data_IF_540078382693
#
_entry.id   IF_540078382693
#
_cell.length_a   1.000
_cell.length_b   1.000
_cell.length_c   1.000
_cell.angle_alpha   90.00
_cell.angle_beta   90.00
_cell.angle_gamma   90.00
#
_symmetry.space_group_name_H-M   'P 1'
#
loop_
_entity.id
_entity.type
_entity.pdbx_description
1 polymer ?
#
# COMPACT_ATOMS: atom_id res chain seq x y z
N UNK A 1 -18.66 12.14 42.18
CA UNK A 1 -19.58 11.20 42.83
C UNK A 1 -20.73 11.12 41.68
N UNK A 2 -21.48 10.13 42.24
CA UNK A 2 -22.31 9.77 41.79
C UNK A 2 -23.68 10.38 41.92
N UNK A 3 -25.00 9.96 41.19
CA UNK A 3 -25.76 8.84 41.36
C UNK A 3 -26.55 8.25 39.76
N UNK A 4 -26.67 7.35 39.76
CA UNK A 4 -27.48 6.43 38.48
C UNK A 4 -29.04 6.41 38.28
N UNK A 5 -29.63 6.25 37.39
CA UNK A 5 -31.20 5.95 37.44
C UNK A 5 -31.30 4.59 36.98
N UNK A 6 -32.47 3.87 37.11
CA UNK A 6 -32.44 2.37 37.18
C UNK A 6 -33.34 2.03 36.42
N UNK A 7 -33.93 1.26 35.73
CA UNK A 7 -35.56 0.54 35.01
C UNK A 7 -35.21 -0.13 33.91
N UNK A 8 -35.78 -1.12 33.73
CA UNK A 8 -36.41 -2.13 34.43
C UNK A 8 -36.09 -3.86 33.75
N UNK A 9 -35.71 -4.75 34.15
CA UNK A 9 -35.76 -6.01 33.48
C UNK A 9 -37.63 -6.85 33.62
N UNK A 10 -38.51 -7.50 32.38
CA UNK A 10 -39.11 -8.59 32.84
C UNK A 10 -39.11 -8.95 32.13
N UNK A 11 -39.18 -10.85 31.66
CA UNK A 11 -39.48 -11.48 30.87
C UNK A 11 -39.43 -12.90 31.45
N UNK A 12 -40.35 -14.08 32.26
CA UNK A 12 -40.09 -15.39 32.91
C UNK A 12 -40.57 -16.11 31.59
N UNK A 13 -40.45 -17.32 31.50
CA UNK A 13 -40.87 -18.29 30.81
C UNK A 13 -40.18 -19.24 30.39
N UNK A 14 -40.42 -20.74 30.78
CA UNK A 14 -39.68 -22.07 30.62
C UNK A 14 -40.13 -23.10 29.77
N UNK A 15 -39.66 -23.95 29.31
CA UNK A 15 -39.97 -25.44 28.90
C UNK A 15 -40.38 -25.51 27.26
N UNK A 16 -39.79 -26.41 26.43
CA UNK A 16 -40.19 -26.96 25.60
C UNK A 16 -38.82 -28.05 24.66
N UNK A 17 -39.89 -29.00 24.36
CA UNK A 17 -39.22 -29.87 23.48
C UNK A 17 -39.08 -30.19 21.84
N UNK A 18 -38.39 -30.58 21.61
CA UNK A 18 -38.63 -31.55 20.08
C UNK A 18 -39.46 -30.58 18.44
N UNK A 19 -38.48 -29.85 17.90
CA UNK A 19 -39.16 -29.56 16.19
C UNK A 19 -38.18 -29.36 15.24
N UNK A 20 -38.59 -30.67 14.49
CA UNK A 20 -37.52 -30.94 13.12
C UNK A 20 -38.27 -30.11 12.04
N UNK A 21 -37.96 -29.11 11.54
CA UNK A 21 -38.46 -28.40 10.07
C UNK A 21 -36.93 -28.29 9.29
N UNK A 22 -37.80 -28.47 7.76
CA UNK A 22 -36.98 -29.33 7.18
C UNK A 22 -35.43 -28.19 6.26
N UNK A 23 -35.00 -29.06 5.46
CA UNK A 23 -33.71 -28.65 4.46
C UNK A 23 -34.66 -28.81 3.08
N UNK A 24 -34.21 -27.62 2.08
CA UNK A 24 -35.01 -26.97 1.76
C UNK A 24 -33.92 -26.73 0.05
N UNK A 25 -33.84 -27.68 -1.23
CA UNK A 25 -33.82 -26.71 -2.16
C UNK A 25 -31.93 -26.34 -2.81
N UNK A 26 -30.88 -27.05 -2.57
CA UNK A 26 -29.80 -26.77 -3.18
C UNK A 26 -29.93 -26.79 -4.90
N UNK A 27 -29.56 -25.65 -5.38
CA UNK A 27 -29.11 -25.18 -6.79
C UNK A 27 -27.57 -24.62 -6.76
N UNK A 28 -26.48 -25.26 -7.52
CA UNK A 28 -25.57 -24.95 -7.58
C UNK A 28 -24.96 -23.54 -8.71
N UNK A 29 -24.73 -22.60 -7.46
CA UNK A 29 -23.69 -21.52 -7.96
C UNK A 29 -22.60 -21.89 -7.76
N UNK A 30 -21.77 -21.45 -8.96
CA UNK A 30 -19.84 -21.72 -8.82
C UNK A 30 -19.35 -19.96 -7.85
N UNK A 31 -19.52 -20.26 -6.78
CA UNK A 31 -19.19 -19.76 -6.13
C UNK A 31 -17.42 -20.00 -5.59
N UNK A 32 -16.30 -18.97 -6.06
CA UNK A 32 -15.20 -19.03 -5.91
C UNK A 32 -14.78 -18.62 -4.08
N UNK A 33 -14.66 -19.32 -3.74
CA UNK A 33 -14.14 -19.42 -2.08
C UNK A 33 -12.82 -18.51 -2.11
N UNK A 34 -12.79 -16.99 -2.11
CA UNK A 34 -11.62 -16.37 -1.83
C UNK A 34 -11.94 -16.31 -0.03
N UNK A 35 -11.14 -17.28 0.63
CA UNK A 35 -10.89 -17.05 2.18
C UNK A 35 -9.40 -17.05 2.25
N UNK A 36 -9.17 -15.85 2.96
CA UNK A 36 -7.70 -15.93 3.87
C UNK A 36 -7.40 -14.33 3.77
N UNK A 37 -6.96 -13.83 5.69
CA UNK A 37 -6.16 -12.79 5.57
C UNK A 37 -4.94 -12.99 6.83
N UNK A 38 -4.20 -12.68 6.31
CA UNK A 38 -2.67 -12.65 7.13
C UNK A 38 -2.47 -11.18 8.11
N UNK A 39 -1.56 -11.56 9.15
CA UNK A 39 -1.13 -10.36 9.91
C UNK A 39 -0.01 -10.86 11.13
N UNK A 40 0.55 -10.08 11.17
CA UNK A 40 2.46 -10.02 12.09
C UNK A 40 2.32 -8.98 12.65
N UNK A 41 3.37 -8.84 13.79
CA UNK A 41 3.39 -8.38 14.82
C UNK A 41 4.83 -7.21 15.31
N UNK A 42 4.94 -5.51 15.29
CA UNK A 42 5.63 -4.85 15.84
C UNK A 42 7.29 -4.97 15.90
N UNK A 43 7.39 -4.76 14.61
CA UNK A 43 8.32 -3.89 13.95
C UNK A 43 7.15 -2.68 13.89
N UNK A 44 7.58 -1.58 13.61
CA UNK A 44 6.99 -0.36 13.03
C UNK A 44 6.86 -0.61 11.25
N UNK A 45 6.90 -1.58 10.85
CA UNK A 45 6.80 -2.01 9.50
C UNK A 45 5.88 -3.27 9.46
N UNK A 46 5.24 -3.53 8.89
CA UNK A 46 4.39 -4.77 8.01
C UNK A 46 4.46 -4.99 6.56
N UNK A 47 4.15 -4.32 5.68
CA UNK A 47 4.46 -4.80 4.17
C UNK A 47 5.45 -5.07 4.01
N UNK A 48 6.67 -4.56 4.85
CA UNK A 48 8.04 -5.10 4.57
C UNK A 48 8.35 -6.39 5.03
N UNK A 49 7.37 -7.24 6.05
CA UNK A 49 7.72 -8.43 6.36
C UNK A 49 6.26 -9.61 5.03
N UNK A 50 5.58 -9.27 4.42
CA UNK A 50 5.02 -9.81 3.19
C UNK A 50 5.90 -10.01 2.27
N UNK A 51 6.63 -8.67 2.10
CA UNK A 51 7.39 -8.61 0.94
C UNK A 51 8.73 -9.06 0.94
N UNK A 52 9.08 -9.66 2.00
CA UNK A 52 10.63 -10.31 2.76
C UNK A 52 10.34 -11.64 2.73
N UNK A 53 9.04 -11.99 2.77
CA UNK A 53 9.00 -13.66 3.15
C UNK A 53 8.69 -14.32 1.85
N UNK A 54 7.60 -13.45 0.77
CA UNK A 54 7.20 -13.29 -0.24
C UNK A 54 8.95 -13.54 -1.19
N UNK A 55 9.76 -12.25 -1.28
CA UNK A 55 11.19 -12.66 -1.65
C UNK A 55 12.12 -13.93 -1.11
N UNK A 56 11.73 -13.90 0.03
CA UNK A 56 12.26 -15.26 0.69
C UNK A 56 12.31 -16.67 0.29
N UNK A 57 10.29 -16.98 -0.54
CA UNK A 57 10.40 -17.98 -0.60
C UNK A 57 10.44 -17.88 -2.51
N UNK A 58 10.66 -16.54 -3.39
CA UNK A 58 11.18 -16.44 -4.65
C UNK A 58 12.64 -17.31 -4.42
N UNK A 59 13.41 -16.62 -4.02
CA UNK A 59 14.89 -16.86 -3.42
C UNK A 59 15.13 -18.64 -3.30
N UNK A 60 14.22 -18.99 -2.25
CA UNK A 60 14.62 -20.32 -1.94
C UNK A 60 14.33 -21.48 -2.74
N UNK A 61 12.75 -21.02 -3.75
CA UNK A 61 12.86 -21.89 -4.94
C UNK A 61 13.63 -21.23 -6.26
N UNK A 62 13.76 -20.55 -6.02
CA UNK A 62 14.56 -20.05 -7.79
C UNK A 62 16.25 -20.95 -7.22
N UNK A 63 16.82 -20.82 -5.95
CA UNK A 63 18.19 -21.89 -5.51
C UNK A 63 17.68 -22.68 -5.72
N UNK A 64 17.23 -23.86 -5.58
CA UNK A 64 16.47 -25.64 -5.52
C UNK A 64 16.60 -25.63 -7.22
N UNK A 65 16.39 -24.69 -8.06
CA UNK A 65 16.22 -24.74 -9.14
C UNK A 65 17.71 -24.22 -10.29
N UNK A 66 17.92 -23.38 -9.39
CA UNK A 66 19.79 -22.87 -10.32
C UNK A 66 20.79 -23.61 -9.38
N UNK A 67 21.19 -24.21 -8.31
CA UNK A 67 21.83 -24.39 -6.98
C UNK A 67 22.11 -22.97 -6.11
N UNK A 68 22.14 -23.37 -4.67
CA UNK A 68 22.51 -22.29 -3.72
C UNK A 68 23.88 -21.72 -3.56
N UNK A 69 25.16 -21.64 -4.77
CA UNK A 69 26.20 -20.92 -5.34
C UNK A 69 25.94 -19.64 -5.68
N UNK A 70 24.59 -19.68 -6.07
CA UNK A 70 23.87 -18.67 -7.70
C UNK A 70 23.22 -17.77 -6.79
N UNK A 71 23.47 -17.62 -5.51
CA UNK A 71 22.75 -16.32 -4.69
C UNK A 71 23.11 -15.17 -4.79
N UNK A 72 24.52 -14.87 -5.31
CA UNK A 72 25.31 -13.71 -5.82
C UNK A 72 24.61 -13.29 -6.98
N UNK A 73 23.67 -14.27 -7.94
CA UNK A 73 23.55 -13.98 -9.39
C UNK A 73 22.17 -13.21 -9.39
N UNK A 74 21.35 -13.40 -8.07
CA UNK A 74 19.96 -13.17 -8.75
C UNK A 74 19.96 -11.50 -8.17
N UNK A 75 18.94 -11.23 -9.55
CA UNK A 75 18.22 -9.83 -9.55
C UNK A 75 16.85 -9.50 -9.39
N UNK A 76 17.01 -8.41 -8.46
CA UNK A 76 15.24 -7.88 -8.21
C UNK A 76 14.78 -6.52 -8.74
N UNK A 77 13.70 -6.09 -9.27
CA UNK A 77 13.26 -5.19 -9.46
C UNK A 77 12.36 -4.45 -8.89
N UNK A 78 12.36 -2.92 -9.37
CA UNK A 78 11.27 -2.08 -9.40
C UNK A 78 11.15 -0.92 -9.69
N UNK A 79 10.19 0.30 -9.66
CA UNK A 79 10.35 1.30 -9.67
C UNK A 79 11.47 2.10 -8.69
N UNK A 80 11.82 3.51 -9.14
CA UNK A 80 12.48 4.40 -8.32
C UNK A 80 11.21 4.99 -7.50
N UNK A 81 10.15 4.65 -7.12
CA UNK A 81 9.22 5.27 -6.56
C UNK A 81 8.69 4.33 -5.78
N UNK A 82 9.48 2.79 -5.67
CA UNK A 82 8.60 1.63 -4.85
C UNK A 82 9.47 2.10 -3.48
N UNK A 83 8.64 1.76 -2.73
CA UNK A 83 8.83 1.72 -0.68
C UNK A 83 10.12 1.27 -0.65
N UNK A 84 10.91 2.34 0.31
CA UNK A 84 11.94 1.74 0.35
C UNK A 84 12.22 0.46 1.59
N UNK A 85 11.16 0.08 2.00
CA UNK A 85 10.67 -1.32 2.60
C UNK A 85 11.71 -2.35 1.76
N UNK A 86 11.46 -2.34 0.02
CA UNK A 86 11.20 -3.68 -0.36
C UNK A 86 13.34 -3.87 -1.14
N UNK A 87 14.07 -2.72 -0.66
CA UNK A 87 15.18 -2.58 -1.14
C UNK A 87 16.04 -2.80 0.67
N UNK A 88 14.71 -2.47 1.84
CA UNK A 88 15.28 -3.24 2.82
C UNK A 88 15.14 -4.68 3.03
N UNK A 89 14.36 -5.12 2.65
CA UNK A 89 13.85 -6.40 2.34
C UNK A 89 14.97 -7.56 1.72
N UNK A 90 15.39 -7.13 0.13
CA UNK A 90 16.26 -7.52 -0.29
C UNK A 90 17.76 -7.64 0.14
N UNK A 91 18.40 -6.98 0.69
CA UNK A 91 19.39 -6.36 1.61
C UNK A 91 19.31 -7.76 2.96
N UNK A 92 18.02 -7.57 3.55
CA UNK A 92 18.08 -9.00 4.49
C UNK A 92 17.74 -10.48 4.01
N UNK A 93 17.23 -10.38 2.54
CA UNK A 93 17.21 -11.70 1.99
C UNK A 93 18.62 -12.11 1.41
N UNK A 94 19.38 -11.18 1.87
CA UNK A 94 21.08 -11.43 0.98
C UNK A 94 21.14 -11.49 -0.52
N UNK A 95 20.36 -10.38 -1.58
CA UNK A 95 20.12 -9.97 -2.59
C UNK A 95 21.19 -9.01 -2.65
N UNK A 96 22.30 -8.85 -3.59
CA UNK A 96 23.23 -8.15 -3.76
C UNK A 96 23.07 -6.47 -3.87
N UNK A 97 23.79 -5.26 -3.14
CA UNK A 97 23.38 -4.00 -3.08
C UNK A 97 22.89 -3.43 -4.64
N UNK A 98 23.88 -4.08 -5.19
CA UNK A 98 24.01 -3.79 -6.79
C UNK A 98 23.30 -4.89 -8.21
N UNK A 99 22.21 -5.42 -7.19
CA UNK A 99 21.72 -6.41 -7.89
C UNK A 99 20.01 -6.08 -7.40
N UNK A 100 19.84 -5.28 -7.05
CA UNK A 100 18.56 -4.29 -7.12
C UNK A 100 18.36 -3.26 -7.59
N UNK A 101 17.51 -3.28 -8.47
CA UNK A 101 17.02 -2.75 -10.06
C UNK A 101 16.13 -1.67 -9.19
N UNK A 102 16.76 -0.45 -9.31
CA UNK A 102 15.12 0.63 -9.12
C UNK A 102 15.31 1.30 -10.74
N UNK A 103 14.29 0.80 -11.20
CA UNK A 103 14.05 0.76 -12.75
C UNK A 103 13.53 2.57 -12.65
N UNK A 104 14.57 3.63 -13.37
CA UNK A 104 13.80 4.93 -13.22
C UNK A 104 12.45 5.56 -14.24
N UNK A 105 11.44 5.95 -13.68
CA UNK A 105 10.14 6.48 -14.28
C UNK A 105 10.16 7.97 -14.17
N UNK A 106 9.10 7.96 -15.30
CA UNK A 106 8.96 9.16 -16.01
C UNK A 106 7.77 10.16 -15.88
N UNK A 107 7.56 11.47 -15.74
CA UNK A 107 6.51 12.11 -15.50
C UNK A 107 5.02 12.10 -16.37
N UNK A 108 6.03 11.64 -17.64
CA UNK A 108 4.72 11.63 -18.67
C UNK A 108 3.76 10.31 -18.36
N UNK A 109 4.55 9.21 -17.57
CA UNK A 109 3.74 8.16 -17.60
C UNK A 109 3.10 8.35 -15.54
N UNK A 110 3.18 9.44 -14.77
CA UNK A 110 2.90 9.85 -13.84
C UNK A 110 3.37 8.93 -12.96
N UNK A 111 4.72 8.86 -13.31
CA UNK A 111 5.87 8.04 -12.57
C UNK A 111 5.47 6.29 -12.13
N UNK A 112 4.76 5.56 -12.76
CA UNK A 112 4.47 4.44 -13.21
C UNK A 112 5.71 3.38 -13.54
N UNK A 113 5.46 2.48 -13.05
CA UNK A 113 6.99 1.36 -13.73
C UNK A 113 6.75 1.36 -15.39
N UNK A 114 7.94 1.48 -16.27
CA UNK A 114 7.40 1.13 -17.81
C UNK A 114 7.61 -0.31 -17.94
N UNK A 115 6.50 -1.18 -18.37
CA UNK A 115 7.26 -2.64 -19.17
C UNK A 115 8.21 -2.43 -19.92
N UNK A 116 8.60 -1.40 -20.70
CA UNK A 116 9.69 -1.37 -22.06
C UNK A 116 11.14 -1.56 -21.37
N UNK A 117 11.13 -0.75 -20.53
CA UNK A 117 12.43 -0.32 -19.37
C UNK A 117 12.53 -1.37 -18.55
N UNK A 118 11.54 -2.12 -17.59
CA UNK A 118 11.50 -3.19 -17.27
C UNK A 118 12.25 -4.57 -17.95
N UNK A 119 11.48 -4.35 -19.02
CA UNK A 119 12.08 -5.11 -20.19
C UNK A 119 13.84 -5.58 -20.87
N UNK A 120 13.92 -4.10 -21.11
CA UNK A 120 15.19 -4.06 -21.51
C UNK A 120 16.35 -3.86 -20.26
N UNK A 121 16.17 -3.81 -18.95
CA UNK A 121 16.59 -3.97 -18.05
C UNK A 121 16.80 -5.85 -17.43
N UNK A 122 15.88 -6.61 -17.56
CA UNK A 122 15.39 -7.59 -17.51
C UNK A 122 16.45 -8.61 -18.42
N UNK A 123 16.77 -7.95 -19.55
CA UNK A 123 17.54 -8.82 -20.64
C UNK A 123 18.90 -8.60 -21.15
N UNK A 124 19.21 -7.41 -20.02
CA UNK A 124 21.18 -6.73 -19.80
C UNK A 124 21.16 -7.30 -18.66
N UNK A 125 20.89 -7.93 -17.73
CA UNK A 125 20.95 -8.65 -16.69
C UNK A 125 20.84 -10.37 -16.98
N UNK A 126 20.19 -10.81 -17.66
CA UNK A 126 20.36 -11.92 -18.89
C UNK A 126 21.36 -12.16 -19.59
N UNK A 127 21.72 -11.12 -19.95
CA UNK A 127 22.90 -11.20 -21.33
C UNK A 127 24.17 -11.04 -20.28
N UNK A 128 24.24 -10.49 -19.28
CA UNK A 128 25.55 -10.31 -18.43
C UNK A 128 25.10 -11.46 -17.23
N UNK A 129 24.77 -13.05 -17.60
CA UNK A 129 24.44 -14.36 -16.87
C UNK A 129 23.41 -14.12 -15.81
N UNK A 130 23.37 -12.67 -15.05
CA UNK A 130 22.21 -12.77 -14.15
C UNK A 130 20.92 -13.15 -14.25
N UNK A 131 20.66 -13.38 -12.66
CA UNK A 131 19.11 -14.48 -12.92
C UNK A 131 17.88 -13.76 -12.17
N UNK A 132 17.25 -12.70 -13.40
CA UNK A 132 16.22 -12.13 -12.69
C UNK A 132 14.63 -13.33 -11.72
N UNK A 133 14.87 -12.60 -10.21
CA UNK A 133 14.24 -13.39 -9.46
C UNK A 133 12.68 -13.07 -8.76
N UNK A 134 13.01 -11.70 -8.72
CA UNK A 134 11.79 -10.93 -8.19
C UNK A 134 11.36 -9.42 -8.71
N UNK A 135 9.96 -8.99 -9.00
CA UNK A 135 9.27 -7.98 -9.48
C UNK A 135 8.28 -7.53 -7.78
N UNK A 136 8.90 -6.30 -7.95
CA UNK A 136 8.00 -5.46 -6.82
C UNK A 136 7.14 -4.58 -7.55
N UNK A 137 5.88 -4.74 -8.06
CA UNK A 137 5.04 -3.51 -8.72
C UNK A 137 3.97 -3.11 -7.66
N UNK A 138 4.09 -1.90 -7.54
CA UNK A 138 3.44 -0.91 -6.88
C UNK A 138 1.53 -0.57 -7.54
N UNK A 139 0.80 -0.39 -6.24
CA UNK A 139 -0.57 0.21 -6.76
C UNK A 139 -0.46 1.36 -5.61
N UNK A 140 -0.40 2.59 -5.57
CA UNK A 140 -0.60 3.56 -4.99
C UNK A 140 0.97 3.71 -3.97
N UNK A 141 2.24 4.14 -5.20
CA UNK A 141 3.33 4.45 -4.76
C UNK A 141 3.16 5.38 -3.54
N UNK A 142 4.35 5.58 -2.68
CA UNK A 142 4.32 6.37 -1.42
C UNK A 142 4.57 7.66 -1.73
N UNK A 143 5.18 8.07 -3.11
CA UNK A 143 5.43 9.57 -3.69
C UNK A 143 4.45 10.22 -3.75
N UNK A 144 3.51 9.62 -4.88
CA UNK A 144 2.57 10.03 -5.84
C UNK A 144 1.32 9.42 -6.09
N UNK A 145 1.15 8.49 -5.46
CA UNK A 145 0.42 7.47 -5.64
C UNK A 145 0.45 6.95 -6.92
N UNK A 146 1.59 7.01 -8.23
CA UNK A 146 1.37 6.07 -8.95
C UNK A 146 0.82 4.94 -9.35
N UNK A 147 0.45 3.79 -9.99
CA UNK A 147 0.33 2.91 -10.46
C UNK A 147 1.22 2.00 -11.38
N UNK A 148 1.61 1.11 -11.27
CA UNK A 148 2.79 0.25 -12.40
C UNK A 148 1.43 -0.59 -13.11
N UNK A 149 1.51 -1.00 -14.40
CA UNK A 149 0.74 -1.44 -14.72
C UNK A 149 0.87 -3.24 -15.05
N UNK A 150 0.08 -3.80 -13.48
CA UNK A 150 0.33 -5.18 -13.46
C UNK A 150 0.28 -5.82 -14.67
N UNK A 151 -1.00 -6.02 -15.37
CA UNK A 151 -0.92 -7.35 -16.75
C UNK A 151 0.36 -6.96 -17.79
N UNK A 152 0.51 -6.14 -18.11
CA UNK A 152 1.98 -5.86 -19.27
C UNK A 152 3.26 -5.98 -18.30
N UNK A 153 3.42 -5.76 -17.00
CA UNK A 153 4.40 -6.26 -16.10
C UNK A 153 4.21 -7.88 -16.27
N UNK A 154 3.42 -8.54 -15.91
CA UNK A 154 3.49 -9.72 -15.67
C UNK A 154 3.39 -10.47 -17.31
N UNK A 155 3.23 -9.53 -18.16
CA UNK A 155 3.67 -10.39 -19.53
C UNK A 155 5.36 -10.38 -19.67
N UNK A 156 5.81 -9.21 -19.14
CA UNK A 156 7.15 -8.83 -19.55
C UNK A 156 8.07 -9.91 -18.45
N UNK A 157 7.59 -10.48 -17.16
CA UNK A 157 7.93 -11.18 -16.59
C UNK A 157 7.88 -12.93 -16.53
N UNK A 158 6.85 -12.87 -17.10
CA UNK A 158 6.63 -14.42 -17.26
C UNK A 158 7.49 -15.40 -18.40
N UNK A 159 7.99 -14.83 -18.96
CA UNK A 159 9.30 -15.85 -19.84
C UNK A 159 10.30 -16.06 -19.00
N UNK A 160 10.67 -15.24 -17.84
CA UNK A 160 11.80 -15.56 -17.41
C UNK A 160 11.34 -15.88 -16.12
N UNK A 161 10.71 -16.57 -15.64
CA UNK A 161 9.73 -17.16 -14.30
C UNK A 161 9.85 -16.24 -13.25
N UNK A 162 9.89 -15.08 -13.45
CA UNK A 162 10.09 -14.42 -12.18
C UNK A 162 9.06 -14.47 -11.23
N UNK A 163 9.34 -14.23 -9.72
CA UNK A 163 8.02 -14.20 -9.05
C UNK A 163 7.60 -12.40 -9.01
N UNK A 164 6.48 -12.51 -9.29
CA UNK A 164 5.68 -10.79 -8.89
C UNK A 164 4.81 -10.51 -7.78
N UNK A 165 5.30 -9.66 -7.05
CA UNK A 165 4.43 -9.61 -6.17
C UNK A 165 3.88 -7.69 -6.14
N UNK A 166 2.77 -8.07 -5.95
CA UNK A 166 1.98 -6.41 -5.51
C UNK A 166 2.32 -5.64 -4.49
N UNK A 167 3.02 -4.34 -4.08
CA UNK A 167 2.62 -3.83 -3.19
C UNK A 167 1.11 -2.99 -3.37
N UNK A 168 0.86 -2.89 -2.75
CA UNK A 168 -0.95 -2.25 -2.58
C UNK A 168 -0.63 -1.51 -1.02
N UNK A 169 0.29 -1.36 -0.39
CA UNK A 169 0.03 -1.08 1.09
C UNK A 169 -0.78 -0.14 1.24
N UNK A 170 -1.19 0.77 0.73
CA UNK A 170 -1.80 2.15 0.78
C UNK A 170 -3.20 1.57 -0.10
N UNK A 171 -3.13 1.50 -1.13
CA UNK A 171 -4.24 1.58 -2.38
C UNK A 171 -5.00 0.41 -2.30
N UNK A 172 -4.68 -0.67 -2.09
CA UNK A 172 -4.86 -2.04 -2.04
C UNK A 172 -6.93 -1.94 -0.85
N UNK A 173 -6.93 -1.04 -0.30
CA UNK A 173 -8.03 -0.58 0.43
C UNK A 173 -9.37 -0.02 -0.08
N UNK A 174 -8.58 0.80 -1.57
CA UNK A 174 -9.66 0.90 -2.14
C UNK A 174 -10.41 0.20 -2.62
N UNK A 175 -9.97 -1.60 -3.09
CA UNK A 175 -10.38 -2.20 -4.10
C UNK A 175 -12.01 -2.89 -3.37
N UNK A 176 -12.03 -2.51 -1.95
CA UNK A 176 -13.71 -2.61 -1.79
C UNK A 176 -14.48 -2.16 -2.51
N UNK A 177 -14.41 -0.83 -2.98
CA UNK A 177 -15.17 -0.53 -3.91
C UNK A 177 -14.72 -0.66 -5.35
N UNK A 178 -15.91 -1.27 -6.35
CA UNK A 178 -15.69 -1.59 -7.83
C UNK A 178 -15.42 -0.52 -8.75
N UNK A 179 -15.31 0.58 -8.13
CA UNK A 179 -14.78 1.84 -9.48
C UNK A 179 -13.58 1.66 -9.22
N UNK A 180 -12.63 1.40 -8.21
CA UNK A 180 -11.16 1.40 -8.37
C UNK A 180 -10.81 -0.33 -9.00
N UNK A 181 -11.69 -1.04 -9.47
CA UNK A 181 -10.97 -2.42 -9.38
C UNK A 181 -9.70 -2.75 -10.79
N UNK A 182 -10.10 -1.71 -11.79
CA UNK A 182 -9.29 -1.44 -13.20
C UNK A 182 -7.72 -1.60 -12.26
N UNK A 183 -7.10 -0.66 -10.98
CA UNK A 183 -5.87 -0.78 -11.29
C UNK A 183 -5.08 -2.03 -10.59
N UNK A 184 -6.10 -3.50 -10.60
CA UNK A 184 -5.69 -4.48 -10.19
C UNK A 184 -5.82 -5.30 -11.70
N UNK A 185 -6.03 -4.81 -12.85
CA UNK A 185 -6.21 -5.16 -13.79
C UNK A 185 -4.59 -6.18 -14.33
N UNK A 186 -4.63 -8.01 -14.36
CA UNK A 186 -3.76 -8.86 -14.21
C UNK A 186 -3.35 -9.62 -13.54
N UNK A 187 -3.60 -9.05 -11.85
CA UNK A 187 -3.46 -9.30 -11.10
C UNK A 187 -3.61 -10.78 -10.44
N UNK A 188 -4.33 -11.59 -11.61
CA UNK A 188 -4.46 -13.05 -11.18
C UNK A 188 -3.46 -13.69 -11.84
N UNK A 189 -2.66 -12.88 -12.70
CA UNK A 189 -0.90 -13.34 -12.79
C UNK A 189 0.16 -13.53 -11.90
N UNK A 190 -0.13 -12.49 -11.25
CA UNK A 190 0.50 -12.66 -9.81
C UNK A 190 0.82 -13.70 -8.83
N UNK A 191 2.12 -13.92 -8.37
CA UNK A 191 2.24 -15.03 -7.18
C UNK A 191 1.99 -14.29 -5.72
N UNK A 192 1.94 -13.70 -5.68
CA UNK A 192 2.04 -12.86 -4.14
C UNK A 192 0.99 -10.93 -4.15
N UNK A 193 0.14 -10.61 -3.43
CA UNK A 193 -0.25 -9.11 -3.39
C UNK A 193 -0.04 -9.14 -1.75
N UNK A 194 -0.08 -7.60 -1.38
CA UNK A 194 -0.57 -7.21 0.21
C UNK A 194 -0.77 -6.00 0.29
N UNK A 195 -1.60 -5.69 1.51
CA UNK A 195 -1.98 -4.17 1.57
C UNK A 195 -2.20 -4.14 3.35
N UNK A 196 -2.02 -2.90 3.83
CA UNK A 196 -1.88 -2.51 4.96
C UNK A 196 -2.88 -1.93 5.35
N UNK A 197 -4.53 -2.79 5.95
CA UNK A 197 -5.09 -2.17 6.17
C UNK A 197 -5.24 -1.21 7.16
N UNK A 198 -4.25 -0.94 7.99
CA UNK A 198 -4.00 -0.16 9.27
C UNK A 198 -3.70 1.56 8.09
N UNK A 199 -3.34 1.47 7.17
CA UNK A 199 -3.52 2.51 6.61
C UNK A 199 -4.57 3.28 6.18
N UNK A 200 -5.57 2.72 5.69
CA UNK A 200 -6.89 3.17 4.69
C UNK A 200 -7.77 2.27 4.89
N UNK A 201 -8.68 1.20 6.13
CA UNK A 201 -9.31 -0.17 6.04
C UNK A 201 -9.78 0.13 7.54
N UNK A 202 -9.70 1.23 8.04
CA UNK A 202 -9.94 0.92 9.58
C UNK A 202 -9.50 0.21 10.85
N UNK A 203 -8.65 -0.44 10.41
CA UNK A 203 -8.14 -0.92 11.58
C UNK A 203 -7.44 -0.58 11.79
N UNK A 204 -7.10 -0.74 13.48
CA UNK A 204 -6.03 -0.42 14.09
C UNK A 204 -4.71 -0.56 14.02
N UNK A 205 -3.64 0.05 13.67
CA UNK A 205 -1.85 -0.09 13.70
C UNK A 205 -1.52 -1.69 15.02
N UNK A 206 -1.30 -2.41 14.21
CA UNK A 206 -0.46 -2.27 12.91
C UNK A 206 -1.12 -3.72 12.29
N UNK A 207 -1.82 -3.57 11.24
CA UNK A 207 -2.68 -4.85 10.85
C UNK A 207 -2.16 -4.51 8.53
N UNK A 208 -1.44 -5.69 8.44
CA UNK A 208 -0.84 -6.15 7.22
C UNK A 208 -1.73 -7.71 6.67
N UNK A 209 -2.31 -7.51 5.61
CA UNK A 209 -3.09 -8.60 5.03
C UNK A 209 -1.92 -8.80 3.24
N UNK A 210 -1.80 -9.98 3.73
CA UNK A 210 -1.22 -10.84 1.95
C UNK A 210 -1.86 -11.96 1.59
N UNK A 211 -2.20 -11.96 0.57
CA UNK A 211 -2.00 -13.03 -0.25
C UNK A 211 -1.28 -13.89 -1.18
N UNK A 212 -1.02 -15.43 -1.27
CA UNK A 212 0.23 -15.47 -2.24
C UNK A 212 -0.58 -17.46 -2.76
N UNK A 213 -0.49 -17.43 -4.17
CA UNK A 213 -1.10 -17.76 -4.73
C UNK A 213 -0.61 -19.32 -4.71
N UNK A 214 0.73 -19.46 -4.20
CA UNK A 214 1.19 -20.90 -3.57
C UNK A 214 1.39 -20.84 -2.42
N UNK A 215 0.99 -20.74 -1.05
CA UNK A 215 0.99 -21.05 0.29
C UNK A 215 2.40 -21.87 0.42
N UNK A 216 2.75 -22.85 -0.17
CA UNK A 216 4.02 -24.22 0.19
C UNK A 216 5.01 -23.62 -0.28
N UNK A 217 5.00 -22.87 -0.98
CA UNK A 217 6.33 -21.76 -1.32
C UNK A 217 7.10 -20.93 0.06
N UNK A 218 6.16 -20.15 0.88
CA UNK A 218 6.28 -19.84 2.13
C UNK A 218 6.41 -20.93 3.03
N UNK A 219 6.04 -21.99 3.40
CA UNK A 219 6.37 -23.03 3.79
C UNK A 219 7.39 -24.07 3.82
N UNK A 220 7.81 -24.18 2.60
CA UNK A 220 9.28 -24.66 2.23
C UNK A 220 10.64 -23.53 2.45
N UNK A 221 9.99 -22.47 2.64
CA UNK A 221 11.27 -21.02 2.80
C UNK A 221 11.16 -21.27 4.21
N UNK A 222 10.55 -21.11 5.24
CA UNK A 222 10.11 -20.07 6.28
C UNK A 222 9.73 -21.46 7.28
N UNK A 223 9.18 -22.51 7.10
CA UNK A 223 9.15 -23.21 7.71
C UNK A 223 10.27 -24.09 8.41
N UNK A 224 10.17 -25.13 9.88
CA UNK A 224 11.05 -25.82 10.47
C UNK A 224 10.46 -26.96 10.41
N UNK A 225 11.77 -27.68 9.63
CA UNK A 225 11.42 -29.67 9.50
C UNK A 225 11.55 -30.21 10.86
N UNK A 226 12.23 -29.39 11.81
CA UNK A 226 12.71 -29.76 13.17
C UNK A 226 11.63 -28.94 14.44
N UNK A 227 11.30 -29.93 14.97
CA UNK A 227 10.89 -30.34 15.92
C UNK A 227 10.13 -29.77 17.53
N UNK A 228 9.39 -30.98 18.05
CA UNK A 228 8.45 -30.81 19.40
C UNK A 228 7.45 -30.34 20.01
N UNK A 229 6.89 -29.26 18.78
CA UNK A 229 5.38 -29.08 19.13
C UNK A 229 4.53 -29.25 18.51
N UNK A 230 4.15 -30.48 19.39
CA UNK A 230 2.34 -31.42 18.81
C UNK A 230 1.91 -31.02 17.48
N UNK A 231 2.72 -32.11 16.33
CA UNK A 231 2.15 -32.30 15.20
C UNK A 231 0.73 -33.14 14.77
N UNK A 232 1.08 -33.93 16.08
CA UNK A 232 -0.38 -35.09 16.27
C UNK A 232 -1.60 -34.50 15.79
N UNK A 233 -1.90 -33.24 16.08
CA UNK A 233 -3.76 -32.48 16.16
C UNK A 233 -3.65 -32.12 14.37
N UNK A 234 -2.59 -31.78 13.90
CA UNK A 234 -2.88 -31.00 12.32
C UNK A 234 -2.35 -32.99 11.53
N UNK A 235 -2.33 -34.03 12.03
CA UNK A 235 -1.63 -35.67 11.12
C UNK A 235 -2.81 -36.27 10.97
N UNK A 236 -4.03 -36.24 11.73
CA UNK A 236 -5.32 -36.69 11.28
C UNK A 236 -6.06 -36.42 10.95
N UNK A 237 -5.73 -36.44 9.08
CA UNK A 237 -7.31 -35.77 8.70
C UNK A 237 -7.87 -34.52 8.49
N UNK A 238 -7.38 -33.52 9.17
CA UNK A 238 -7.62 -32.00 9.38
C UNK A 238 -7.13 -31.03 8.03
N UNK A 239 -7.29 -29.98 7.41
CA UNK A 239 -6.74 -29.12 6.92
C UNK A 239 -6.79 -28.17 7.90
N UNK A 240 -5.71 -28.18 8.81
CA UNK A 240 -5.10 -27.06 9.28
C UNK A 240 -4.21 -26.59 9.24
N UNK A 241 -3.90 -25.02 9.00
CA UNK A 241 -3.18 -23.91 8.31
C UNK A 241 -2.29 -23.68 9.56
N UNK A 242 -1.46 -24.21 10.04
CA UNK A 242 -0.09 -23.57 10.66
C UNK A 242 0.50 -22.47 9.83
N UNK A 243 0.51 -21.21 11.01
CA UNK A 243 0.69 -20.31 10.20
C UNK A 243 2.21 -19.55 10.57
N UNK A 244 2.82 -20.37 11.08
CA UNK A 244 3.92 -20.03 11.58
C UNK A 244 4.93 -20.19 10.95
N UNK A 245 4.61 -20.87 9.84
CA UNK A 245 5.02 -21.42 8.53
C UNK A 245 5.30 -20.45 7.51
N UNK A 246 4.51 -19.22 7.78
CA UNK A 246 3.96 -18.51 6.57
C UNK A 246 4.56 -17.00 6.70
N UNK A 247 5.35 -16.88 7.88
CA UNK A 247 5.68 -15.33 8.74
C UNK A 247 7.44 -15.78 9.36
N UNK A 248 8.11 -14.51 9.29
CA UNK A 248 9.39 -15.02 10.32
C UNK A 248 9.05 -14.88 12.09
N UNK A 249 8.02 -15.37 12.28
CA UNK A 249 7.65 -15.16 13.70
C UNK A 249 6.56 -16.26 14.84
N UNK A 250 6.81 -16.77 15.10
CA UNK A 250 6.58 -18.38 15.90
C UNK A 250 5.25 -17.72 16.61
N UNK A 251 5.56 -16.62 17.60
CA UNK A 251 4.54 -16.08 18.40
C UNK A 251 3.37 -14.92 17.68
N UNK A 252 2.44 -15.15 17.89
CA UNK A 252 1.46 -14.26 17.16
C UNK A 252 0.13 -13.47 17.33
N UNK A 253 0.11 -13.02 17.83
CA UNK A 253 -1.12 -12.54 18.13
C UNK A 253 -2.48 -12.35 17.47
N UNK A 254 -3.49 -12.76 18.38
CA UNK A 254 -5.05 -12.90 17.09
C UNK A 254 -5.58 -11.34 16.70
N UNK A 255 -4.79 -11.05 15.52
CA UNK A 255 -4.90 -10.19 15.50
C UNK A 255 -5.98 -10.13 13.73
N UNK A 256 -6.82 -11.07 13.49
CA UNK A 256 -7.65 -11.73 12.57
C UNK A 256 -8.93 -10.94 13.18
N UNK A 257 -9.27 -11.31 14.76
CA UNK A 257 -10.28 -10.55 15.53
C UNK A 257 -10.38 -9.12 15.34
N UNK A 258 -9.11 -7.60 15.20
CA UNK A 258 -9.17 -6.78 14.69
C UNK A 258 -10.33 -6.52 13.47
N UNK A 259 -9.32 -7.28 12.06
CA UNK A 259 -10.40 -7.33 10.98
C UNK A 259 -11.69 -7.90 10.75
N UNK A 260 -12.10 -9.09 11.81
CA UNK A 260 -13.30 -9.44 11.70
C UNK A 260 -14.08 -7.93 12.73
N UNK A 261 -13.89 -7.92 13.75
CA UNK A 261 -14.88 -6.44 14.15
C UNK A 261 -14.74 -5.15 12.98
N UNK A 262 -13.94 -4.79 12.18
CA UNK A 262 -14.00 -4.20 11.06
C UNK A 262 -15.19 -4.26 9.80
N UNK A 263 -15.09 -5.57 9.80
CA UNK A 263 -15.80 -6.01 8.41
C UNK A 263 -17.07 -6.14 9.43
N UNK A 264 -17.21 -6.76 10.53
CA UNK A 264 -18.45 -7.19 11.47
C UNK A 264 -19.11 -5.51 11.43
N UNK A 265 -18.63 -4.34 11.84
CA UNK A 265 -19.17 -2.92 12.25
C UNK A 265 -19.74 -2.59 11.33
N UNK A 266 -18.62 -2.58 10.47
CA UNK A 266 -19.02 -1.24 9.38
C UNK A 266 -20.06 -1.35 8.12
N UNK A 267 -18.96 -3.29 7.97
CA UNK A 267 -20.09 -4.05 6.70
C UNK A 267 -19.17 -3.43 5.25
N UNK A 268 -19.59 -3.87 4.34
CA UNK A 268 -18.74 -3.72 3.06
C UNK A 268 -19.72 -2.36 2.59
N UNK A 269 -20.68 -1.99 2.80
CA UNK A 269 -21.02 -0.74 2.19
C UNK A 269 -20.45 0.54 3.57
N UNK A 270 -20.62 0.60 4.39
CA UNK A 270 -19.39 1.56 5.18
C UNK A 270 -18.33 1.73 5.00
N UNK A 271 -17.68 0.28 4.89
CA UNK A 271 -16.00 0.75 4.18
C UNK A 271 -15.98 1.34 2.46
N UNK A 272 -16.52 0.74 1.98
CA UNK A 272 -16.89 1.42 0.79
C UNK A 272 -17.12 3.14 0.93
N UNK A 273 -18.11 3.58 1.98
CA UNK A 273 -18.89 4.83 1.70
C UNK A 273 -17.43 5.87 2.44
N UNK A 274 -16.85 5.06 3.37
CA UNK A 274 -15.72 5.63 4.04
C UNK A 274 -14.40 5.91 3.01
N UNK A 275 -14.28 5.14 1.78
CA UNK A 275 -13.50 4.97 0.92
C UNK A 275 -13.69 6.56 -0.15
N UNK A 276 -14.90 6.37 -0.21
CA UNK A 276 -15.67 7.72 -1.26
C UNK A 276 -15.77 8.60 -0.88
N UNK A 277 -16.01 8.86 0.62
CA UNK A 277 -15.64 10.14 1.28
C UNK A 277 -14.27 10.86 1.28
N UNK A 278 -13.23 10.30 1.92
CA UNK A 278 -12.12 10.22 1.79
C UNK A 278 -11.94 10.87 0.10
N UNK A 279 -11.91 10.12 -1.22
CA UNK A 279 -11.75 10.54 -2.26
C UNK A 279 -12.30 11.55 -2.61
N UNK A 280 -13.37 12.20 -2.10
CA UNK A 280 -14.41 12.54 -2.43
C UNK A 280 -13.97 14.15 -1.97
N UNK A 281 -13.46 14.23 -0.62
CA UNK A 281 -12.43 15.62 -0.15
C UNK A 281 -11.47 15.50 -0.86
N UNK A 282 -10.47 14.70 -1.22
CA UNK A 282 -9.45 15.06 -1.90
C UNK A 282 -9.76 15.09 -3.17
N UNK A 283 -10.89 15.14 -4.01
CA UNK A 283 -11.31 15.84 -5.21
C UNK A 283 -11.77 17.55 -4.75
N UNK A 284 -12.44 17.78 -4.05
CA UNK A 284 -12.76 18.94 -3.14
C UNK A 284 -11.23 19.77 -3.42
N UNK A 285 -10.56 19.42 -2.42
CA UNK A 285 -9.42 19.72 -2.21
C UNK A 285 -8.17 20.16 -3.76
N UNK A 286 -8.20 19.19 -4.69
CA UNK A 286 -7.82 19.26 -6.09
C UNK A 286 -8.52 20.30 -7.15
N UNK A 287 -10.08 20.30 -6.75
CA UNK A 287 -10.46 21.39 -7.46
C UNK A 287 -10.14 22.74 -7.21
N UNK A 288 -10.02 23.17 -5.42
CA UNK A 288 -9.21 24.30 -4.68
C UNK A 288 -8.08 24.55 -5.39
N UNK A 289 -7.11 23.77 -5.39
CA UNK A 289 -5.78 23.57 -6.18
C UNK A 289 -5.95 24.40 -7.66
N UNK A 290 -6.82 23.29 -8.13
CA UNK A 290 -6.74 23.72 -9.93
C UNK A 290 -7.36 24.84 -9.80
N UNK A 291 -8.31 25.75 -9.14
CA UNK A 291 -8.63 26.96 -9.31
C UNK A 291 -8.09 28.18 -8.77
N UNK A 292 -6.63 27.83 -8.21
CA UNK A 292 -5.85 28.58 -7.48
C UNK A 292 -4.41 28.72 -8.88
N UNK A 293 -4.50 30.33 -9.83
CA UNK A 293 -3.76 29.81 -11.07
C UNK A 293 -1.91 29.88 -10.30
N UNK A 294 -1.96 30.32 -9.31
CA UNK A 294 -0.25 30.35 -8.56
C UNK A 294 0.10 28.88 -8.31
N UNK A 295 -0.73 28.23 -7.90
CA UNK A 295 -0.46 26.83 -8.03
C UNK A 295 -0.99 25.25 -9.23
N UNK A 296 -0.11 24.10 -9.21
CA UNK A 296 -0.40 23.33 -9.83
C UNK A 296 -0.83 22.17 -9.18
N UNK A 297 -1.29 20.87 -9.39
CA UNK A 297 -1.45 20.04 -9.17
C UNK A 297 -0.19 18.73 -10.38
N UNK A 298 0.31 18.44 -9.48
CA UNK A 298 1.86 17.62 -10.19
C UNK A 298 1.78 16.24 -11.24
N UNK A 299 0.78 15.52 -10.03
CA UNK A 299 0.20 14.10 -10.69
C UNK A 299 -1.70 13.93 -10.82
N UNK A 300 -1.76 13.74 -11.61
CA UNK A 300 -3.31 12.97 -11.57
C UNK A 300 -3.58 12.56 -10.43
N UNK A 301 -4.58 12.80 -9.92
CA UNK A 301 -5.08 12.10 -8.45
C UNK A 301 -5.86 10.74 -8.58
N UNK A 302 -5.43 9.56 -8.72
CA UNK A 302 -5.69 8.30 -8.22
C UNK A 302 -6.81 8.14 -7.46
N UNK A 303 -6.29 8.23 -6.29
CA UNK A 303 -7.15 7.59 -4.60
C UNK A 303 -7.18 9.08 -4.07
N UNK A 304 -6.83 9.71 -2.64
CA UNK A 304 -7.25 10.58 -1.87
C UNK A 304 -5.76 11.26 -1.51
N UNK A 305 -4.86 11.12 -2.18
CA UNK A 305 -3.46 11.87 -1.97
C UNK A 305 -3.87 12.86 -3.14
N UNK A 306 -3.66 14.18 -2.70
CA UNK A 306 -3.20 15.36 -3.85
C UNK A 306 -1.46 15.81 -3.44
N UNK A 307 -0.98 15.58 -5.14
CA UNK A 307 0.36 16.27 -5.20
C UNK A 307 -0.08 17.11 -5.67
N UNK A 308 0.49 18.60 -4.74
CA UNK A 308 0.43 19.94 -5.63
C UNK A 308 1.21 21.02 -5.19
N UNK A 309 1.84 22.18 -5.68
CA UNK A 309 3.05 22.89 -5.63
C UNK A 309 2.74 24.39 -6.00
N UNK A 310 3.00 25.53 -5.40
CA UNK A 310 3.42 26.58 -6.57
C UNK A 310 4.20 26.55 -7.81
N UNK A 311 3.55 27.04 -8.53
CA UNK A 311 4.18 26.96 -10.26
C UNK A 311 5.62 27.89 -9.94
N UNK A 312 6.30 27.14 -11.46
CA UNK A 312 7.58 27.87 -11.23
C UNK A 312 7.35 29.45 -11.93
N UNK A 313 8.00 29.90 -11.38
CA UNK A 313 7.96 31.20 -12.07
C UNK A 313 9.17 32.37 -12.41
N UNK A 314 9.55 32.26 -13.44
CA UNK A 314 11.14 33.07 -14.10
C UNK A 314 11.36 34.04 -13.21
N UNK A 315 10.64 35.02 -13.67
CA UNK A 315 10.73 36.50 -12.50
C UNK A 315 11.17 36.16 -11.25
N UNK A 316 11.37 34.85 -10.84
CA UNK A 316 12.11 34.54 -9.51
C UNK A 316 13.03 33.33 -9.67
N UNK A 317 13.24 32.97 -10.90
CA UNK A 317 14.67 31.94 -11.34
C UNK A 317 13.78 30.85 -11.27
N UNK A 318 12.38 30.71 -11.99
CA UNK A 318 11.60 29.44 -12.33
C UNK A 318 12.13 28.16 -11.94
N UNK A 319 12.64 26.89 -12.25
CA UNK A 319 12.24 25.53 -11.33
C UNK A 319 12.94 24.74 -10.26
N UNK A 320 13.88 25.60 -9.70
CA UNK A 320 14.92 25.76 -9.00
C UNK A 320 14.80 26.58 -7.77
N UNK A 321 14.02 27.84 -8.08
CA UNK A 321 13.58 28.61 -6.99
C UNK A 321 12.12 27.90 -6.54
N UNK A 322 11.67 27.25 -7.40
CA UNK A 322 10.13 26.74 -7.32
C UNK A 322 10.34 25.50 -6.09
N UNK A 323 11.26 24.87 -6.12
CA UNK A 323 11.56 24.19 -5.56
C UNK A 323 11.83 23.92 -3.54
N UNK A 324 12.64 25.83 -3.64
CA UNK A 324 12.77 25.67 -2.49
C UNK A 324 11.82 26.95 -1.86
N UNK A 325 10.76 27.70 -2.69
CA UNK A 325 9.28 27.83 -2.67
C UNK A 325 8.46 27.24 -2.29
N UNK A 326 8.56 25.86 -2.26
CA UNK A 326 7.88 24.55 -1.86
C UNK A 326 8.06 24.37 -0.43
N UNK A 327 9.77 24.26 -0.58
CA UNK A 327 10.00 23.72 0.65
C UNK A 327 9.70 25.15 2.08
N UNK A 328 10.11 26.06 1.71
CA UNK A 328 9.30 27.33 2.56
C UNK A 328 7.93 27.25 3.04
N UNK A 329 6.88 26.80 1.33
CA UNK A 329 5.49 27.17 2.09
C UNK A 329 4.91 25.45 2.70
N UNK A 330 5.71 24.43 2.74
CA UNK A 330 5.32 23.64 3.94
C UNK A 330 5.69 23.34 5.36
N UNK A 331 7.09 24.19 5.31
CA UNK A 331 7.29 24.97 6.74
C UNK A 331 6.83 26.10 7.23
N UNK A 332 5.97 26.68 6.30
CA UNK A 332 5.18 27.86 7.16
C UNK A 332 3.68 27.28 7.08
N UNK A 333 3.35 26.28 6.59
CA UNK A 333 2.25 25.52 6.50
C UNK A 333 2.16 24.70 7.88
N UNK A 334 3.04 23.88 8.13
CA UNK A 334 3.52 22.98 9.28
C UNK A 334 3.35 23.81 10.78
N UNK A 335 3.90 24.83 10.37
CA UNK A 335 4.13 25.68 11.71
C UNK A 335 2.44 26.75 12.41
N UNK A 336 2.13 26.67 11.56
CA UNK A 336 0.56 27.12 12.16
C UNK A 336 -0.19 26.02 12.89
N UNK A 337 -0.36 26.13 14.06
CA UNK A 337 -0.42 25.87 15.74
C UNK A 337 -2.23 24.88 15.27
N UNK A 338 -2.94 25.84 14.45
CA UNK A 338 -4.39 24.63 14.56
C UNK A 338 -4.25 24.78 12.56
N UNK A 339 -3.38 24.69 12.41
CA UNK A 339 -3.24 24.23 10.77
C UNK A 339 -3.53 22.82 10.30
N UNK A 340 -3.27 22.08 9.01
CA UNK A 340 -3.18 21.03 8.41
C UNK A 340 -1.13 20.66 9.15
N UNK A 341 -1.13 19.51 9.08
CA UNK A 341 0.12 18.50 8.79
C UNK A 341 0.42 18.06 7.36
N UNK A 342 1.33 18.38 6.56
CA UNK A 342 1.16 18.19 5.71
C UNK A 342 3.07 17.75 5.31
N UNK A 343 3.05 16.53 4.76
CA UNK A 343 3.92 16.28 3.94
C UNK A 343 4.66 16.89 2.42
N UNK A 344 5.94 16.47 1.58
CA UNK A 344 6.33 16.73 0.87
C UNK A 344 7.08 15.36 -0.59
N UNK A 345 7.12 14.85 -1.32
CA UNK A 345 7.50 14.32 -2.08
C UNK A 345 8.89 14.98 -3.12
N UNK A 346 10.00 14.56 -3.40
CA UNK A 346 10.45 14.84 -4.82
C UNK A 346 10.81 14.10 -5.74
N UNK A 347 10.24 14.42 -6.77
CA UNK A 347 10.29 13.57 -7.74
C UNK A 347 10.45 14.07 -9.02
N UNK A 348 11.67 13.44 -10.38
CA UNK A 348 11.51 13.72 -11.55
C UNK A 348 12.29 15.35 -11.06
N UNK A 349 13.05 15.41 -9.83
CA UNK A 349 13.40 16.59 -9.69
C UNK A 349 12.56 17.95 -9.25
N UNK A 350 11.32 17.73 -9.10
CA UNK A 350 10.37 18.63 -8.08
C UNK A 350 9.84 18.31 -7.34
N UNK A 351 9.95 19.36 -6.69
CA UNK A 351 9.55 18.54 -4.93
C UNK A 351 8.13 19.54 -4.78
N UNK A 352 7.30 18.70 -4.49
CA UNK A 352 5.55 18.81 -4.39
C UNK A 352 5.30 18.96 -2.37
N UNK A 353 4.12 19.37 -2.40
CA UNK A 353 3.29 19.27 -1.19
C UNK A 353 2.48 17.77 -1.32
N UNK A 354 2.23 17.53 -0.38
CA UNK A 354 1.18 15.95 -0.12
C UNK A 354 -0.03 16.56 0.70
N UNK A 355 -1.09 16.81 -0.05
CA UNK A 355 -2.28 16.27 1.21
C UNK A 355 -2.76 15.23 0.80
N UNK A 356 -2.55 14.62 1.51
CA UNK A 356 -3.22 13.13 1.63
C UNK A 356 -4.66 13.01 2.98
N UNK A 357 -5.61 12.83 1.93
CA UNK A 357 -7.09 12.89 3.03
C UNK A 357 -7.27 11.41 3.31
N UNK A 358 -6.96 11.31 5.03
CA UNK A 358 -7.29 9.63 4.97
C UNK A 358 -8.05 9.24 6.25
N UNK A 359 -7.75 10.36 7.49
CA UNK A 359 -7.72 10.24 8.87
C UNK A 359 -9.01 9.97 8.88
N UNK A 360 -9.88 9.30 10.07
CA UNK A 360 -10.91 9.22 10.01
C UNK A 360 -11.98 9.98 11.07
N UNK A 361 -10.98 11.22 11.59
CA UNK A 361 -12.13 12.19 12.48
C UNK A 361 -11.64 13.38 10.85
N UNK A 362 -11.57 13.28 9.97
CA UNK A 362 -11.42 14.58 8.87
C UNK A 362 -12.62 14.58 8.15
N UNK A 363 -13.19 15.90 8.44
CA UNK A 363 -14.51 16.54 7.34
C UNK A 363 -14.14 17.28 6.73
N UNK A 364 -15.16 17.55 5.36
CA UNK A 364 -14.92 18.67 4.24
C UNK A 364 -14.31 19.69 4.92
N UNK A 365 -15.17 20.32 6.25
CA UNK A 365 -14.92 21.47 6.28
C UNK A 365 -13.22 22.12 7.05
N UNK A 366 -12.72 20.97 7.34
CA UNK A 366 -11.59 20.68 7.73
C UNK A 366 -10.70 20.85 6.41
N UNK A 367 -10.91 20.37 5.22
CA UNK A 367 -10.06 20.65 3.90
C UNK A 367 -10.22 21.88 3.49
N UNK A 368 -11.43 22.08 3.69
CA UNK A 368 -11.12 23.95 3.25
C UNK A 368 -10.37 24.66 4.13
N UNK A 369 -10.44 24.62 5.69
CA UNK A 369 -9.83 25.42 6.37
C UNK A 369 -8.35 25.19 6.41
N UNK A 370 -7.99 23.53 5.93
CA UNK A 370 -6.65 23.55 5.29
C UNK A 370 -5.89 24.24 3.66
N UNK A 371 -6.53 24.20 3.15
CA UNK A 371 -6.36 24.82 1.96
C UNK A 371 -6.04 26.12 2.31
N UNK A 372 -6.77 27.01 2.90
CA UNK A 372 -6.64 28.37 3.18
C UNK A 372 -6.00 28.70 3.75
N UNK A 373 -5.54 27.74 4.52
CA UNK A 373 -3.96 27.60 5.63
C UNK A 373 -2.79 28.39 4.58
N UNK A 374 -3.03 26.68 3.48
CA UNK A 374 -1.83 26.95 2.36
C UNK A 374 -2.16 28.66 1.70
N UNK A 375 -3.21 28.96 1.31
CA UNK A 375 -3.19 29.77 0.01
C UNK A 375 -3.13 30.89 1.54
N UNK A 376 -3.00 31.36 2.62
CA UNK A 376 -2.45 32.25 3.19
C UNK A 376 -1.19 32.67 3.38
N UNK A 377 -0.42 31.53 3.41
CA UNK A 377 0.86 31.40 3.67
C UNK A 377 1.71 31.43 2.44
N UNK A 378 1.23 30.90 1.19
CA UNK A 378 1.88 31.24 -0.05
C UNK A 378 1.63 32.52 -0.60
N UNK A 379 0.58 33.57 0.20
CA UNK A 379 0.48 34.90 0.14
C UNK A 379 1.06 35.50 0.32
N UNK A 380 1.37 35.20 1.43
CA UNK A 380 2.81 35.74 2.63
C UNK A 380 3.97 35.34 2.09
N UNK A 381 4.68 34.59 1.62
CA UNK A 381 6.24 33.99 0.44
C UNK A 381 5.99 34.52 -0.71
N UNK A 382 4.91 35.14 -1.42
CA UNK A 382 4.98 35.10 -3.03
C UNK A 382 5.15 36.83 -2.99
N UNK A 383 4.85 37.67 -1.55
CA UNK A 383 4.64 38.95 -1.22
C UNK A 383 5.95 39.05 -0.94
N UNK A 384 6.87 38.38 -0.36
CA UNK A 384 8.23 38.61 0.18
C UNK A 384 9.21 38.03 -0.91
N UNK A 385 8.78 37.37 -1.76
CA UNK A 385 9.61 37.51 -3.23
C UNK A 385 9.74 38.66 -3.96
N UNK A 386 8.02 38.86 -4.18
CA UNK A 386 7.95 40.17 -5.35
C UNK A 386 8.91 41.59 -4.80
N UNK A 387 8.88 41.78 -3.37
CA UNK A 387 9.82 42.68 -2.78
C UNK A 387 11.10 42.69 -2.77
N UNK A 388 11.80 41.45 -2.75
CA UNK A 388 13.18 40.96 -2.81
C UNK A 388 13.31 41.25 -4.65
N UNK A 389 12.52 40.84 -5.27
CA UNK A 389 12.83 40.60 -6.95
C UNK A 389 12.31 42.29 -7.35
N UNK A 390 11.83 42.67 -6.61
CA UNK A 390 11.85 44.17 -7.75
C UNK A 390 12.23 45.51 -6.47
N UNK A 391 13.58 44.69 -6.16
CA UNK A 391 14.63 45.19 -5.33
C UNK A 391 16.08 45.45 -5.96
N UNK A 392 15.83 44.63 -7.49
CA UNK A 392 17.33 44.38 -7.96
C UNK A 392 16.93 44.71 -9.24
#
# INVERSE_FOLDING_TARGET
MAPPAQCLDTATGATGQNGTVPVIGHTPEKKMQCHNLLDADEFRLQGHQAILCTLVAARDRKLAEIGENRICDLVVYCSDQTHFAFRKAARIAGIQRDHCRAIHTCHGDMFALSPTELQAAMQADVDAGLVPLFLCATIGTTQTTAVDPIGELCAVTAPHGVWVHVDAAYAGSALVCPEFTYVIHGVEAVDSFSMNAHKWLLANNDCCVMWVKKPSALVAALGTEQEYILKDAASEGHDVVDYKDWNMTLTRRFRALKMWLVLRCYGIQGLRDHIRSHVRMAMAFEEMVRADERFEVVTDRTFALVCFRLRPQDKFGGEKTANDLNRGLLEEVNAVTSGPYMSAANVGGMFMLRCAVGSTLTEEHHVGDAWKVVQDRASAILRKMEIIYSSR
#
